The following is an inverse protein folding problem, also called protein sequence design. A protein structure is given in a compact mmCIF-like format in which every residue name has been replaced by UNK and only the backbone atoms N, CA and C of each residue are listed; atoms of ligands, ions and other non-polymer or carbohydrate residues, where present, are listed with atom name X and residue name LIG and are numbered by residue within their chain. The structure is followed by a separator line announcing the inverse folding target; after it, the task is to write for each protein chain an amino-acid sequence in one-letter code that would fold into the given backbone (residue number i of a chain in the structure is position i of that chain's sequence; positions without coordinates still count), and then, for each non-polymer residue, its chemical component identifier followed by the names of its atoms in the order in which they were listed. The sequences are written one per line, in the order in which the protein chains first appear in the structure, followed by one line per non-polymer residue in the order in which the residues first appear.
data_IF_823642136940
#
_entry.id   IF_823642136940
#
_cell.length_a   1.000
_cell.length_b   1.000
_cell.length_c   1.000
_cell.angle_alpha   90.00
_cell.angle_beta   90.00
_cell.angle_gamma   90.00
#
_symmetry.space_group_name_H-M   'P 1'
#
loop_
_entity.id
_entity.type
_entity.pdbx_description
1 polymer ?
#
# COMPACT_ATOMS: atom_id res chain seq x y z
N UNK A 1 -0.83 -25.72 3.82
CA UNK A 1 0.62 -25.77 4.53
C UNK A 1 0.62 -24.49 5.27
N UNK A 2 0.87 -24.14 6.42
CA UNK A 2 1.40 -22.96 7.52
C UNK A 2 2.88 -22.52 6.61
N UNK A 3 3.26 -21.53 7.52
CA UNK A 3 4.44 -21.00 7.52
C UNK A 3 5.44 -21.81 8.30
N UNK A 4 6.82 -22.47 7.97
CA UNK A 4 7.58 -23.28 8.70
C UNK A 4 7.68 -22.88 10.27
N UNK A 5 7.85 -22.08 10.58
CA UNK A 5 8.40 -20.92 11.55
C UNK A 5 6.64 -19.69 11.84
N UNK A 6 6.69 -19.53 12.50
CA UNK A 6 5.39 -18.22 12.85
C UNK A 6 6.08 -17.17 13.16
N UNK A 7 5.33 -16.67 12.17
CA UNK A 7 6.01 -14.85 11.82
C UNK A 7 4.55 -13.79 12.57
N UNK A 8 5.46 -12.92 13.23
CA UNK A 8 4.29 -11.80 13.84
C UNK A 8 4.62 -10.50 13.26
N UNK A 9 3.69 -9.89 13.28
CA UNK A 9 3.63 -8.34 13.33
C UNK A 9 3.55 -7.73 14.91
N UNK A 10 5.14 -6.93 15.00
CA UNK A 10 5.08 -6.64 16.65
C UNK A 10 4.11 -4.87 16.34
N UNK A 11 4.60 -4.34 15.27
CA UNK A 11 4.61 -2.79 15.55
C UNK A 11 4.10 -2.38 13.54
N UNK A 12 3.44 -1.01 13.38
CA UNK A 12 3.25 -0.46 12.71
C UNK A 12 3.12 0.89 12.50
N UNK A 13 3.63 1.57 11.72
CA UNK A 13 3.47 3.19 11.58
C UNK A 13 3.91 3.55 10.38
N UNK A 14 3.21 4.52 10.19
CA UNK A 14 3.43 5.43 8.75
C UNK A 14 3.26 7.12 8.47
N UNK A 15 4.17 7.43 8.20
CA UNK A 15 3.55 9.02 7.61
C UNK A 15 1.94 9.66 7.55
N UNK A 16 1.91 10.47 7.73
CA UNK A 16 0.66 11.01 6.85
C UNK A 16 1.21 10.76 5.69
N UNK A 17 -0.01 10.62 4.63
CA UNK A 17 0.43 11.06 3.00
C UNK A 17 -0.37 12.20 2.56
N UNK A 18 0.34 13.00 1.70
CA UNK A 18 0.29 14.07 0.95
C UNK A 18 -0.47 13.73 0.22
N UNK A 19 -0.65 14.92 -0.56
CA UNK A 19 -1.55 15.08 -1.70
C UNK A 19 -0.29 15.44 -2.86
N UNK A 20 0.61 14.35 -3.69
CA UNK A 20 1.14 15.20 -4.49
C UNK A 20 0.94 15.54 -6.09
N UNK A 21 1.66 16.84 -5.94
CA UNK A 21 1.29 17.91 -6.81
C UNK A 21 2.29 18.30 -8.10
N UNK A 22 3.00 17.24 -8.90
CA UNK A 22 4.20 17.62 -10.00
C UNK A 22 4.51 18.78 -10.27
N UNK A 23 3.15 20.13 -10.61
CA UNK A 23 2.78 20.70 -11.60
C UNK A 23 3.05 21.89 -10.25
N UNK A 24 2.79 21.58 -9.14
CA UNK A 24 2.33 22.55 -7.86
C UNK A 24 3.08 22.08 -6.80
N UNK A 25 4.68 21.62 -6.72
CA UNK A 25 4.97 20.93 -5.55
C UNK A 25 4.90 21.84 -4.35
N UNK A 26 4.44 23.28 -4.15
CA UNK A 26 4.70 23.92 -3.09
C UNK A 26 2.86 23.88 -2.40
N UNK A 27 2.02 22.63 -3.26
CA UNK A 27 0.85 22.48 -2.39
C UNK A 27 0.99 21.21 -1.78
N UNK A 28 2.19 20.37 -2.62
CA UNK A 28 2.37 18.81 -1.40
C UNK A 28 3.16 19.45 -0.26
N UNK A 29 2.53 18.92 1.10
CA UNK A 29 2.89 19.11 2.33
C UNK A 29 3.92 18.16 2.96
N UNK A 30 4.41 17.17 2.05
CA UNK A 30 6.07 16.73 2.14
C UNK A 30 6.73 16.90 0.95
N UNK A 31 6.60 17.69 0.31
CA UNK A 31 7.61 18.20 -0.35
C UNK A 31 8.84 18.58 -0.34
N UNK A 32 8.95 19.09 1.33
CA UNK A 32 10.89 19.26 2.02
C UNK A 32 11.06 18.15 2.28
N UNK A 33 9.95 17.36 2.16
CA UNK A 33 11.37 15.87 2.77
C UNK A 33 11.42 14.62 1.75
N UNK A 34 12.66 14.15 1.67
CA UNK A 34 13.00 12.88 0.76
C UNK A 34 11.95 12.13 1.81
N UNK A 35 11.22 10.26 1.06
CA UNK A 35 10.65 9.39 1.78
C UNK A 35 11.24 8.58 2.37
N UNK A 36 12.42 8.64 1.72
CA UNK A 36 13.58 7.57 2.38
C UNK A 36 14.25 8.16 4.34
N UNK A 37 14.04 9.25 4.23
CA UNK A 37 14.22 10.08 5.67
C UNK A 37 13.17 10.07 6.40
N UNK A 38 12.02 9.83 5.76
CA UNK A 38 10.96 9.94 6.35
C UNK A 38 10.37 8.22 6.81
N UNK A 39 11.22 7.31 6.01
CA UNK A 39 10.73 6.08 6.72
C UNK A 39 12.36 5.70 7.46
N UNK A 40 13.16 5.84 7.61
CA UNK A 40 14.18 6.27 8.49
C UNK A 40 13.39 6.77 10.13
N UNK A 41 12.86 7.98 9.74
CA UNK A 41 11.47 8.11 10.83
C UNK A 41 11.17 7.26 11.84
N UNK A 42 10.43 6.68 10.89
CA UNK A 42 9.63 5.28 11.13
C UNK A 42 9.83 4.76 11.79
N UNK A 43 11.52 3.65 11.07
CA UNK A 43 11.72 3.04 11.91
C UNK A 43 12.62 3.25 13.45
N UNK A 44 12.91 4.46 13.18
CA UNK A 44 13.72 4.74 14.81
C UNK A 44 12.54 5.13 15.69
N UNK A 45 11.66 5.55 15.53
CA UNK A 45 10.68 5.27 16.05
C UNK A 45 10.09 4.01 16.56
N UNK A 46 9.46 3.00 16.00
CA UNK A 46 9.82 1.93 16.42
C UNK A 46 10.68 0.77 17.22
N UNK A 47 11.92 1.41 16.86
CA UNK A 47 13.14 0.53 17.85
C UNK A 47 13.16 1.39 19.06
N UNK A 48 12.99 2.57 19.13
CA UNK A 48 12.86 3.42 20.14
C UNK A 48 11.35 2.49 21.33
N UNK A 49 10.43 3.04 20.60
CA UNK A 49 9.03 2.74 21.24
C UNK A 49 9.12 1.10 21.97
N UNK A 50 9.41 0.15 21.24
CA UNK A 50 9.51 -1.06 21.42
C UNK A 50 11.04 -1.71 22.70
N UNK A 51 11.46 -0.58 22.54
CA UNK A 51 12.73 -0.95 23.17
C UNK A 51 14.03 -1.92 22.81
N UNK A 52 13.96 -1.85 21.24
CA UNK A 52 14.56 -2.78 20.50
C UNK A 52 16.01 -2.47 20.60
N UNK A 53 16.87 -3.11 20.97
CA UNK A 53 18.65 -2.95 20.48
C UNK A 53 18.63 -3.34 19.01
N UNK A 54 18.81 -2.29 17.74
CA UNK A 54 19.10 -2.13 16.71
C UNK A 54 20.09 -3.54 16.58
N UNK A 55 21.00 -4.13 17.39
CA UNK A 55 21.85 -5.26 16.82
C UNK A 55 21.28 -6.08 16.53
N UNK A 56 19.86 -6.38 17.32
CA UNK A 56 18.86 -7.54 17.35
C UNK A 56 18.24 -7.92 15.87
N UNK A 57 18.51 -6.35 14.52
CA UNK A 57 17.80 -6.46 13.60
C UNK A 57 18.63 -7.10 12.69
N UNK A 58 18.26 -8.25 11.49
CA UNK A 58 18.79 -9.06 10.96
C UNK A 58 18.19 -8.28 9.43
N UNK A 59 17.44 -8.06 8.67
CA UNK A 59 17.11 -7.83 7.88
C UNK A 59 16.06 -6.22 7.91
N UNK A 60 16.70 -5.09 6.79
CA UNK A 60 15.32 -4.50 6.51
C UNK A 60 15.05 -4.44 4.85
N UNK A 61 13.83 -4.36 4.47
CA UNK A 61 13.52 -3.89 3.30
C UNK A 61 12.91 -2.59 2.94
N UNK A 62 13.27 -2.49 1.69
CA UNK A 62 11.90 -1.32 1.33
C UNK A 62 11.51 -1.21 0.02
N UNK A 63 10.42 -1.04 0.05
CA UNK A 63 9.25 -1.27 -1.17
C UNK A 63 9.39 0.32 -1.62
N UNK A 64 9.18 0.20 -2.90
CA UNK A 64 9.01 1.57 -3.80
C UNK A 64 8.62 1.39 -5.24
N UNK A 65 7.71 1.83 -5.93
CA UNK A 65 6.88 1.60 -7.10
C UNK A 65 7.88 1.86 -8.42
N UNK A 66 8.67 2.88 -8.44
CA UNK A 66 9.45 4.01 -9.01
C UNK A 66 11.27 4.22 -8.17
N UNK A 67 11.71 2.74 -8.82
CA UNK A 67 12.88 3.28 -7.90
C UNK A 67 13.81 4.16 -8.73
N UNK A 68 13.55 5.27 -9.13
CA UNK A 68 14.21 6.03 -9.25
C UNK A 68 15.03 7.88 -8.92
N UNK A 69 15.52 8.35 -9.08
CA UNK A 69 16.10 9.51 -8.28
C UNK A 69 15.90 9.17 -7.01
N UNK A 70 15.65 10.16 -6.29
CA UNK A 70 15.55 10.08 -4.86
C UNK A 70 15.12 8.38 -4.16
N UNK A 71 14.10 7.55 -5.15
CA UNK A 71 13.73 6.97 -4.68
C UNK A 71 14.60 5.77 -4.97
N UNK A 72 15.64 5.44 -5.63
CA UNK A 72 16.86 4.83 -5.81
C UNK A 72 17.33 4.84 -4.14
N UNK A 73 17.27 3.71 -3.26
CA UNK A 73 17.92 3.54 -1.87
C UNK A 73 19.15 2.98 -2.05
N UNK A 74 20.03 2.52 -3.12
CA UNK A 74 21.41 1.94 -3.14
C UNK A 74 20.76 0.67 -2.31
N UNK A 75 19.91 -0.25 -2.74
CA UNK A 75 19.27 -1.58 -2.42
C UNK A 75 18.39 -1.45 -1.04
N UNK A 76 18.17 0.00 -0.58
CA UNK A 76 17.74 0.02 0.73
C UNK A 76 18.39 0.40 1.82
N UNK A 77 19.56 0.53 1.27
CA UNK A 77 21.40 1.44 2.39
C UNK A 77 20.35 2.70 2.53
N UNK A 78 20.25 3.50 2.48
CA UNK A 78 19.88 5.08 2.09
C UNK A 78 19.39 5.23 3.50
N UNK A 79 17.67 4.47 3.48
CA UNK A 79 17.00 4.47 4.66
C UNK A 79 17.68 3.80 5.75
N UNK A 80 18.33 3.01 5.73
CA UNK A 80 18.98 2.23 6.90
C UNK A 80 20.12 3.13 7.37
N UNK A 81 20.59 3.68 6.64
CA UNK A 81 21.90 5.01 7.17
C UNK A 81 20.75 6.18 7.72
N UNK A 82 20.14 6.56 7.04
CA UNK A 82 19.51 7.75 7.46
C UNK A 82 19.03 7.09 9.18
N UNK A 83 18.51 6.19 9.16
CA UNK A 83 17.92 5.67 10.97
C UNK A 83 19.54 5.48 11.76
N UNK A 84 20.78 5.63 11.37
CA UNK A 84 21.49 5.03 11.84
C UNK A 84 21.84 3.55 12.78
N UNK A 85 21.12 2.45 11.44
CA UNK A 85 21.04 1.47 11.91
C UNK A 85 22.68 1.02 11.43
N UNK A 86 23.09 -0.37 11.70
CA UNK A 86 24.17 -0.94 12.43
C UNK A 86 24.61 -1.67 11.04
N UNK A 87 25.80 -1.62 10.39
CA UNK A 87 26.20 -2.36 9.29
C UNK A 87 25.81 -3.44 8.64
N UNK A 88 25.39 -4.15 9.75
CA UNK A 88 25.95 -5.66 9.85
C UNK A 88 24.17 -5.73 9.15
N UNK A 89 23.35 -4.85 9.24
CA UNK A 89 22.03 -5.41 9.02
C UNK A 89 22.38 -5.37 7.25
N UNK A 90 21.73 -7.00 6.37
CA UNK A 90 21.07 -6.70 5.21
C UNK A 90 19.90 -6.11 4.93
N UNK A 91 20.06 -5.59 3.85
CA UNK A 91 18.75 -4.18 3.28
C UNK A 91 18.56 -5.07 1.87
N UNK A 92 17.09 -4.70 1.39
CA UNK A 92 17.07 -4.81 0.07
C UNK A 92 15.60 -3.66 -0.20
N UNK A 93 15.99 -3.66 -1.75
CA UNK A 93 14.71 -2.76 -2.41
C UNK A 93 14.21 -3.37 -3.32
N UNK A 94 13.17 -2.99 -3.12
CA UNK A 94 11.55 -4.18 -3.69
C UNK A 94 11.00 -3.48 -4.66
N UNK A 95 10.93 -3.58 -6.07
CA UNK A 95 10.06 -3.12 -7.40
C UNK A 95 9.27 -4.33 -7.07
N UNK A 96 7.96 -4.04 -6.47
CA UNK A 96 6.67 -4.71 -7.33
C UNK A 96 5.72 -4.10 -7.48
N UNK A 97 5.62 -2.73 -8.44
CA UNK A 97 4.91 -1.65 -8.77
C UNK A 97 3.94 -1.17 -6.97
N UNK A 98 2.92 -1.10 -7.31
CA UNK A 98 1.98 -0.59 -6.31
C UNK A 98 1.73 -1.85 -4.82
N UNK A 99 2.33 -3.04 -5.00
CA UNK A 99 2.82 -4.09 -4.45
C UNK A 99 3.80 -4.03 -3.39
N UNK A 100 4.81 -3.08 -3.70
CA UNK A 100 6.20 -3.13 -3.28
C UNK A 100 6.14 -3.45 -2.01
N UNK A 101 6.12 -2.75 -1.37
CA UNK A 101 6.01 -2.48 0.34
C UNK A 101 5.48 -4.07 0.72
N UNK A 102 4.54 -4.63 0.26
CA UNK A 102 3.78 -6.03 0.97
C UNK A 102 4.62 -6.98 0.72
N UNK A 103 5.50 -6.89 -1.14
CA UNK A 103 6.19 -7.89 -1.61
C UNK A 103 7.87 -8.43 -0.51
N UNK A 104 8.25 -7.02 0.07
CA UNK A 104 9.08 -6.68 0.78
C UNK A 104 8.69 -7.21 2.29
N UNK A 105 7.81 -7.21 2.66
CA UNK A 105 7.15 -7.88 3.81
C UNK A 105 7.04 -8.82 4.17
N UNK A 106 6.62 -9.34 2.63
CA UNK A 106 6.06 -10.95 2.47
C UNK A 106 8.00 -11.51 2.26
N UNK A 107 8.86 -10.89 1.25
CA UNK A 107 10.06 -11.57 1.54
C UNK A 107 10.72 -11.48 3.05
N UNK A 108 10.86 -10.49 3.72
CA UNK A 108 11.05 -10.54 5.10
C UNK A 108 10.60 -11.91 5.96
N UNK A 109 9.24 -12.38 5.91
CA UNK A 109 8.26 -13.05 6.53
C UNK A 109 9.23 -14.32 6.20
N UNK A 110 9.23 -14.50 4.58
CA UNK A 110 9.90 -15.57 4.34
C UNK A 110 11.30 -16.15 4.68
N UNK A 111 12.15 -15.05 5.14
CA UNK A 111 13.22 -15.06 5.57
C UNK A 111 13.39 -16.13 7.00
N UNK A 112 12.32 -15.05 8.14
CA UNK A 112 12.19 -15.59 9.23
C UNK A 112 11.49 -17.22 9.01
N UNK A 113 10.77 -17.02 8.50
CA UNK A 113 9.88 -18.26 8.14
C UNK A 113 10.96 -19.80 7.54
N UNK A 114 11.95 -19.65 6.78
CA UNK A 114 13.04 -19.96 6.59
C UNK A 114 13.77 -20.11 7.96
N UNK A 115 14.12 -19.57 8.66
CA UNK A 115 15.43 -19.16 9.79
C UNK A 115 16.57 -18.66 9.16
N UNK A 116 16.14 -17.87 8.17
CA UNK A 116 17.52 -16.60 7.90
C UNK A 116 17.32 -15.55 8.82
N UNK A 117 16.13 -15.65 9.37
CA UNK A 117 15.91 -13.87 10.01
C UNK A 117 15.57 -14.24 10.94
N UNK A 118 15.53 -13.43 12.44
CA UNK A 118 14.40 -13.65 13.27
C UNK A 118 13.73 -12.29 13.42
N UNK A 119 14.29 -10.86 13.22
CA UNK A 119 14.04 -9.84 13.27
C UNK A 119 14.07 -9.25 12.02
N UNK A 120 13.14 -8.33 11.25
CA UNK A 120 13.05 -7.76 9.79
C UNK A 120 12.37 -6.28 10.25
N UNK A 121 12.49 -5.12 9.89
CA UNK A 121 12.20 -3.84 9.57
C UNK A 121 12.02 -3.90 8.28
N UNK A 122 10.13 -3.78 7.61
CA UNK A 122 10.10 -3.74 6.54
C UNK A 122 9.40 -1.99 6.61
N UNK A 123 9.71 -1.79 5.48
CA UNK A 123 9.17 0.00 4.80
C UNK A 123 8.76 -0.18 3.51
N UNK A 124 8.15 0.63 3.28
CA UNK A 124 7.94 1.34 1.75
C UNK A 124 8.16 2.94 1.61
N UNK A 125 8.37 3.29 0.23
CA UNK A 125 8.17 4.55 0.32
C UNK A 125 7.89 4.90 -1.46
N UNK A 126 7.02 6.39 -1.34
CA UNK A 126 6.72 7.15 -2.43
C UNK A 126 6.31 8.43 -2.32
N UNK A 127 7.03 9.09 -3.59
CA UNK A 127 6.75 10.37 -3.48
C UNK A 127 6.79 10.92 -5.28
N UNK A 128 5.14 11.24 -5.54
CA UNK A 128 4.67 11.82 -6.61
C UNK A 128 5.10 12.93 -7.02
N UNK A 129 4.96 13.29 -6.29
CA UNK A 129 5.40 14.96 -6.57
C UNK A 129 7.13 15.19 -7.22
N UNK A 130 8.06 14.53 -6.46
CA UNK A 130 9.43 14.43 -7.04
C UNK A 130 9.65 13.54 -8.20
N UNK A 131 9.06 12.27 -7.88
CA UNK A 131 8.56 11.26 -9.33
C UNK A 131 7.31 10.89 -9.87
N UNK A 132 7.08 11.85 -10.97
CA UNK A 132 6.16 11.65 -11.60
C UNK A 132 5.47 10.23 -12.21
N UNK A 133 4.03 9.55 -12.17
CA UNK A 133 3.99 8.82 -13.00
C UNK A 133 4.45 8.53 -14.28
N UNK A 134 5.21 7.34 -14.21
CA UNK A 134 5.73 7.36 -15.85
C UNK A 134 7.03 7.41 -15.79
N UNK A 135 7.93 8.19 -14.15
CA UNK A 135 9.39 8.53 -14.09
C UNK A 135 9.92 9.67 -14.85
N UNK A 136 8.65 10.98 -15.02
CA UNK A 136 9.00 12.41 -15.65
C UNK A 136 10.00 12.04 -17.21
N UNK A 137 9.54 10.64 -17.98
CA UNK A 137 9.98 10.37 -18.94
C UNK A 137 11.36 9.61 -18.48
N UNK A 138 11.70 9.76 -17.53
CA UNK A 138 13.17 8.96 -17.67
C UNK A 138 12.93 7.16 -17.81
N UNK A 139 11.92 7.16 -17.72
CA UNK A 139 11.55 5.79 -17.85
C UNK A 139 11.60 5.44 -19.56
N UNK A 140 12.56 4.45 -20.36
CA UNK A 140 12.43 4.22 -21.53
C UNK A 140 11.61 2.54 -21.32
N UNK A 141 10.68 2.71 -22.45
CA UNK A 141 9.84 1.28 -22.38
C UNK A 141 11.01 0.63 -23.47
N UNK A 142 10.64 -0.23 -23.97
CA UNK A 142 11.38 -1.40 -24.65
C UNK A 142 10.98 -1.40 -25.77
N UNK A 143 11.62 -0.80 -26.98
CA UNK A 143 11.08 -0.77 -28.55
C UNK A 143 10.32 -2.19 -28.71
N UNK A 144 10.83 -3.07 -28.84
CA UNK A 144 10.31 -4.56 -28.90
C UNK A 144 9.40 -5.07 -28.47
N UNK A 145 9.17 -4.54 -27.24
CA UNK A 145 7.94 -5.07 -26.68
C UNK A 145 6.76 -4.19 -27.84
N UNK A 146 6.55 -2.66 -27.78
CA UNK A 146 5.92 -1.51 -28.72
C UNK A 146 5.53 -1.67 -29.67
N UNK A 147 7.14 -2.65 -30.90
CA UNK A 147 6.80 -2.38 -32.35
C UNK A 147 6.55 -3.68 -32.69
N UNK A 148 7.28 -4.94 -32.05
CA UNK A 148 7.73 -5.86 -32.66
C UNK A 148 5.59 -6.56 -32.30
N UNK A 149 5.25 -7.05 -33.55
CA UNK A 149 3.70 -7.39 -34.01
C UNK A 149 3.52 -9.26 -32.99
N UNK A 150 4.69 -9.86 -32.51
CA UNK A 150 4.74 -10.99 -31.71
C UNK A 150 4.48 -10.45 -30.08
N UNK A 151 4.38 -9.12 -29.38
CA UNK A 151 3.94 -8.86 -28.45
C UNK A 151 2.77 -8.01 -28.88
N UNK A 152 2.22 -8.07 -29.61
CA UNK A 152 0.53 -7.31 -29.75
C UNK A 152 -0.27 -7.47 -28.51
N UNK A 153 -0.33 -8.51 -28.00
CA UNK A 153 -1.10 -8.93 -26.92
C UNK A 153 -0.94 -8.47 -25.62
N UNK A 154 0.44 -7.74 -25.42
CA UNK A 154 0.84 -6.86 -24.30
C UNK A 154 -0.71 -5.96 -24.42
N UNK A 155 0.21 -5.18 -25.42
CA UNK A 155 -0.39 -3.43 -25.33
C UNK A 155 0.06 -2.79 -24.35
N UNK A 156 1.64 -2.83 -24.34
CA UNK A 156 2.36 -2.36 -23.34
C UNK A 156 2.05 -0.70 -23.30
N UNK A 157 2.03 -0.03 -24.68
CA UNK A 157 1.34 1.17 -23.97
C UNK A 157 -0.10 1.52 -23.42
N UNK A 158 -0.98 0.96 -23.37
CA UNK A 158 -2.35 0.83 -22.89
C UNK A 158 -2.09 0.38 -21.44
N UNK A 159 -1.06 -0.71 -21.51
CA UNK A 159 -0.56 -1.63 -19.97
C UNK A 159 -0.04 -1.02 -18.61
N UNK A 160 0.42 -0.05 -19.08
CA UNK A 160 1.07 1.29 -18.51
C UNK A 160 0.52 2.48 -17.97
N UNK A 161 -0.12 2.34 -18.31
CA UNK A 161 -1.36 3.63 -18.43
C UNK A 161 -2.63 3.14 -17.13
N UNK A 162 -2.66 2.87 -15.84
CA UNK A 162 -3.56 2.42 -15.11
C UNK A 162 -4.97 3.04 -14.91
N UNK A 163 -5.60 4.07 -15.83
CA UNK A 163 -6.69 4.72 -15.70
C UNK A 163 -7.18 4.20 -17.29
N UNK A 164 -6.56 3.72 -18.14
CA UNK A 164 -6.85 2.74 -19.16
C UNK A 164 -7.44 1.04 -18.96
N UNK A 165 -6.33 0.54 -18.06
CA UNK A 165 -6.61 -0.81 -17.38
C UNK A 165 -7.99 -0.85 -16.56
N UNK A 166 -7.97 0.36 -15.64
CA UNK A 166 -9.32 -0.04 -14.87
C UNK A 166 -10.53 0.58 -15.72
N UNK A 167 -10.92 1.32 -16.88
CA UNK A 167 -11.53 1.64 -17.70
C UNK A 167 -11.70 0.34 -18.42
N UNK A 168 -11.01 -0.57 -18.85
CA UNK A 168 -10.96 -1.70 -19.16
C UNK A 168 -11.96 -2.66 -18.09
N UNK A 169 -11.50 -2.69 -17.50
CA UNK A 169 -11.57 -3.95 -16.63
C UNK A 169 -13.23 -3.22 -16.10
N UNK A 170 -13.82 -1.80 -15.97
CA UNK A 170 -14.73 -1.84 -15.46
C UNK A 170 -15.79 -1.88 -16.92
N UNK A 171 -15.62 -1.84 -17.94
CA UNK A 171 -16.47 -2.13 -19.47
C UNK A 171 -16.83 -3.75 -19.43
N UNK A 172 -15.47 -4.38 -19.41
CA UNK A 172 -15.98 -5.60 -19.33
C UNK A 172 -16.43 -6.30 -17.61
N UNK A 173 -16.87 -6.03 -16.63
CA UNK A 173 -17.45 -6.23 -15.35
C UNK A 173 -18.86 -5.44 -15.82
N UNK A 174 -19.16 -4.48 -16.42
CA UNK A 174 -20.31 -4.09 -16.16
C UNK A 174 -20.49 -2.95 -15.33
N UNK A 175 -19.55 -2.86 -14.38
CA UNK A 175 -19.92 -1.76 -13.31
C UNK A 175 -20.08 -0.16 -13.97
N UNK A 176 -21.17 0.07 -13.11
CA UNK A 176 -21.94 1.87 -13.41
C UNK A 176 -20.83 2.72 -12.59
N UNK A 177 -20.76 3.60 -13.52
CA UNK A 177 -20.50 4.95 -12.54
C UNK A 177 -21.02 5.58 -11.31
N UNK A 178 -22.21 5.41 -11.40
CA UNK A 178 -22.88 5.57 -10.05
C UNK A 178 -22.25 4.65 -8.47
N UNK A 179 -22.13 3.08 -9.00
CA UNK A 179 -21.76 2.66 -7.76
C UNK A 179 -20.32 2.89 -7.78
N UNK A 180 -19.54 2.92 -8.71
CA UNK A 180 -18.09 3.63 -8.19
C UNK A 180 -18.30 4.83 -7.59
N UNK A 181 -19.29 5.62 -7.86
CA UNK A 181 -18.83 7.23 -6.87
C UNK A 181 -19.23 7.41 -5.47
N UNK A 182 -20.48 5.97 -5.66
CA UNK A 182 -20.95 5.87 -3.96
C UNK A 182 -20.30 5.28 -3.23
N UNK A 183 -19.24 4.17 -3.46
CA UNK A 183 -18.07 3.34 -3.02
C UNK A 183 -16.70 4.62 -2.59
N UNK A 184 -16.48 5.39 -3.70
CA UNK A 184 -16.00 6.21 -3.26
C UNK A 184 -16.01 7.53 -2.24
N UNK A 185 -17.37 7.89 -2.43
CA UNK A 185 -17.91 8.95 -1.41
C UNK A 185 -18.20 7.99 -0.04
N UNK A 186 -18.18 6.99 -0.09
CA UNK A 186 -18.09 6.39 1.16
C UNK A 186 -16.51 5.99 1.71
N UNK A 187 -15.88 5.87 1.18
CA UNK A 187 -14.29 5.97 1.43
C UNK A 187 -13.95 7.47 2.17
N UNK A 188 -14.49 8.54 1.78
CA UNK A 188 -13.84 9.94 2.01
C UNK A 188 -14.80 9.92 3.31
N UNK A 189 -15.81 9.91 3.69
CA UNK A 189 -17.27 10.04 4.55
C UNK A 189 -16.12 8.96 6.02
N UNK A 190 -15.52 7.64 5.62
CA UNK A 190 -15.12 6.93 6.93
C UNK A 190 -13.80 7.35 7.19
N UNK A 191 -13.09 7.65 6.48
CA UNK A 191 -11.73 8.28 6.42
C UNK A 191 -12.46 9.31 7.36
N UNK A 192 -13.19 10.32 7.18
CA UNK A 192 -13.50 11.70 7.49
C UNK A 192 -14.10 11.36 9.37
N UNK A 193 -14.81 10.30 9.64
CA UNK A 193 -15.35 9.64 10.42
C UNK A 193 -14.26 9.47 11.50
N UNK A 194 -13.19 8.50 11.18
CA UNK A 194 -12.49 7.90 11.54
C UNK A 194 -10.61 8.18 11.74
N UNK A 195 -10.67 10.22 11.76
CA UNK A 195 -9.54 11.16 11.96
C UNK A 195 -8.90 10.92 12.85
N UNK A 196 -9.65 10.69 14.06
CA UNK A 196 -8.78 10.05 15.24
C UNK A 196 -8.00 9.09 15.78
N UNK A 197 -9.29 7.90 14.85
CA UNK A 197 -8.43 6.30 14.67
C UNK A 197 -7.16 6.38 14.04
N UNK A 198 -7.48 7.13 12.84
CA UNK A 198 -6.34 7.35 11.78
C UNK A 198 -5.12 7.66 12.26
N UNK A 199 -5.76 8.80 13.21
CA UNK A 199 -3.97 9.36 13.62
C UNK A 199 -3.14 8.17 14.44
N UNK A 200 -4.29 7.21 15.03
CA UNK A 200 -3.11 6.38 16.34
C UNK A 200 -2.30 5.26 14.97
N UNK A 201 -2.03 5.35 14.20
CA UNK A 201 -1.25 4.81 13.26
C UNK A 201 -0.32 5.83 12.04
N UNK A 202 -0.35 7.02 12.44
CA UNK A 202 0.25 8.25 11.66
C UNK A 202 1.75 8.84 12.91
N UNK A 203 2.82 8.98 12.55
CA UNK A 203 3.76 9.72 13.18
C UNK A 203 3.88 10.85 12.39
N UNK A 204 3.18 12.41 13.48
CA UNK A 204 3.40 13.31 12.88
C UNK A 204 5.23 13.72 12.15
N UNK A 205 4.87 14.36 10.83
CA UNK A 205 5.94 14.83 10.38
C UNK A 205 6.37 16.47 10.65
N UNK A 206 7.31 16.90 10.64
CA UNK A 206 7.69 18.57 10.73
C UNK A 206 7.20 19.15 9.36
N UNK A 207 6.46 19.72 8.89
CA UNK A 207 6.81 20.63 8.08
C UNK A 207 6.76 21.94 7.80
N UNK A 208 7.55 22.78 7.03
CA UNK A 208 7.89 24.01 6.78
C UNK A 208 6.74 24.82 5.95
N UNK A 209 6.07 25.66 6.42
CA UNK A 209 4.52 26.32 5.61
C UNK A 209 5.61 27.58 4.11
N UNK A 210 4.77 27.70 3.30
CA UNK A 210 5.21 28.66 2.26
C UNK A 210 5.91 30.25 3.43
N UNK A 211 5.02 30.37 4.14
CA UNK A 211 5.59 32.10 4.99
C UNK A 211 6.48 31.36 5.93
N UNK A 212 7.47 30.49 5.91
CA UNK A 212 8.43 29.89 7.25
C UNK A 212 8.49 29.53 8.07
N UNK A 213 7.16 29.42 8.58
CA UNK A 213 6.97 29.04 10.12
C UNK A 213 6.62 26.90 9.57
N UNK A 214 6.93 26.56 11.00
CA UNK A 214 6.54 24.92 11.35
C UNK A 214 5.34 24.68 11.61
N UNK A 215 4.80 23.73 11.53
CA UNK A 215 4.03 22.73 11.98
C UNK A 215 3.92 20.93 12.30
N UNK A 216 3.60 20.50 12.94
CA UNK A 216 3.84 18.76 12.74
C UNK A 216 2.25 18.50 12.09
N UNK A 217 2.26 18.02 11.11
CA UNK A 217 1.78 17.60 10.07
C UNK A 217 1.08 15.67 10.60
N UNK A 218 0.05 15.64 10.83
CA UNK A 218 -0.53 14.48 11.02
C UNK A 218 -1.65 14.02 10.81
N UNK A 219 -2.70 14.41 9.31
CA UNK A 219 -3.23 13.81 9.26
C UNK A 219 -3.49 13.48 7.44
N UNK A 220 -4.21 12.51 7.07
CA UNK A 220 -4.04 12.81 5.18
C UNK A 220 -4.79 13.78 4.50
N UNK A 221 -4.15 14.33 3.63
CA UNK A 221 -4.44 15.72 2.81
C UNK A 221 -5.47 15.78 1.56
N UNK A 222 -5.16 14.22 1.64
CA UNK A 222 -6.72 13.57 0.48
C UNK A 222 -7.88 13.92 1.19
N UNK A 223 -7.91 13.51 1.97
CA UNK A 223 -9.78 13.28 2.59
C UNK A 223 -10.00 14.41 2.67
N UNK A 224 -11.31 14.28 1.77
CA UNK A 224 -12.68 15.12 2.18
C UNK A 224 -14.12 14.67 2.50
N UNK A 225 -14.38 14.81 3.62
CA UNK A 225 -15.41 14.70 4.67
C UNK A 225 -16.28 15.59 4.15
N UNK A 226 -16.76 16.63 3.45
CA UNK A 226 -17.80 17.56 2.69
C UNK A 226 -18.17 16.77 1.10
N UNK A 227 -17.47 15.93 0.33
CA UNK A 227 -17.66 15.23 -0.57
C UNK A 227 -19.57 14.90 -0.62
N UNK A 228 -19.63 15.58 -1.82
CA UNK A 228 -21.71 14.69 -1.84
C UNK A 228 -21.13 13.83 -3.41
N UNK A 229 -22.11 12.77 -3.17
CA UNK A 229 -22.51 12.26 -4.52
C UNK A 229 -22.80 13.04 -6.01
N UNK A 230 -23.34 14.71 -5.96
CA UNK A 230 -23.68 15.40 -6.95
C UNK A 230 -22.40 16.12 -7.73
N UNK A 231 -21.68 16.24 -6.55
CA UNK A 231 -19.76 16.65 -7.02
C UNK A 231 -19.23 15.31 -7.89
N UNK A 232 -19.07 14.40 -7.34
CA UNK A 232 -18.74 12.69 -7.55
C UNK A 232 -19.27 12.86 -9.38
N UNK A 233 -20.41 13.18 -9.41
CA UNK A 233 -21.35 12.65 -10.42
C UNK A 233 -20.68 14.35 -11.72
N UNK A 234 -20.98 14.84 -11.06
CA UNK A 234 -20.44 16.32 -11.76
C UNK A 234 -18.53 16.23 -12.54
N UNK A 235 -18.25 15.33 -12.02
CA UNK A 235 -16.39 15.04 -12.68
C UNK A 235 -16.83 14.63 -14.17
N UNK A 236 -15.56 14.92 -14.41
CA UNK A 236 -15.29 14.64 -15.73
C UNK A 236 -14.19 13.48 -16.20
N UNK A 237 -15.11 12.33 -17.07
CA UNK A 237 -13.74 11.33 -17.27
C UNK A 237 -12.17 11.60 -17.32
N UNK A 238 -11.49 10.94 -16.84
CA UNK A 238 -10.07 11.35 -16.81
C UNK A 238 -9.27 10.62 -17.72
N UNK A 239 -10.01 9.68 -18.28
CA UNK A 239 -8.43 8.84 -19.66
C UNK A 239 -9.28 8.73 -20.89
N UNK A 240 -10.41 8.55 -21.02
CA UNK A 240 -11.37 8.37 -22.43
C UNK A 240 -12.43 9.50 -21.93
N UNK A 241 -12.73 10.00 -22.85
CA UNK A 241 -13.87 11.00 -23.15
C UNK A 241 -15.41 10.42 -23.05
N UNK A 242 -15.72 9.37 -22.87
CA UNK A 242 -16.86 9.04 -22.69
C UNK A 242 -16.97 7.86 -21.39
N UNK A 243 -15.59 8.20 -20.74
CA UNK A 243 -15.22 6.57 -19.88
C UNK A 243 -16.13 7.10 -18.51
N UNK A 244 -15.78 6.56 -17.36
CA UNK A 244 -16.44 6.37 -16.15
C UNK A 244 -15.42 6.05 -15.19
N UNK A 245 -14.10 6.24 -15.12
CA UNK A 245 -13.08 6.38 -14.41
C UNK A 245 -12.79 8.15 -14.24
N UNK A 246 -12.72 8.72 -13.19
CA UNK A 246 -12.66 10.04 -12.91
C UNK A 246 -11.87 10.19 -11.39
N UNK A 247 -11.07 11.45 -11.49
CA UNK A 247 -10.45 12.06 -10.27
C UNK A 247 -11.35 11.25 -8.96
N UNK A 248 -12.09 11.09 -9.26
CA UNK A 248 -13.28 11.45 -7.87
C UNK A 248 -13.57 9.76 -7.46
N UNK A 249 -13.17 8.75 -8.38
CA UNK A 249 -13.46 6.95 -7.95
C UNK A 249 -11.77 6.50 -8.50
N UNK A 250 -10.84 7.06 -8.53
CA UNK A 250 -9.62 6.92 -8.48
C UNK A 250 -8.87 7.52 -7.03
N UNK A 251 -7.71 6.84 -6.70
CA UNK A 251 -7.09 7.71 -5.81
C UNK A 251 -6.42 8.52 -6.20
N UNK A 252 -5.76 9.63 -5.31
CA UNK A 252 -4.99 10.81 -5.82
C UNK A 252 -3.44 10.19 -5.54
N UNK A 253 -2.95 10.93 -6.38
CA UNK A 253 -1.43 10.88 -6.47
C UNK A 253 -0.84 11.41 -5.28
N UNK A 254 0.46 10.61 -4.29
CA UNK A 254 0.72 10.63 -3.16
C UNK A 254 2.04 10.68 -2.47
N UNK A 255 2.65 11.25 -2.05
CA UNK A 255 3.90 10.93 -1.16
C UNK A 255 3.78 10.61 0.18
N UNK A 256 4.39 9.19 0.41
CA UNK A 256 4.24 8.68 2.01
C UNK A 256 4.97 7.59 2.32
N UNK A 257 5.49 7.23 3.40
CA UNK A 257 6.42 6.19 4.32
C UNK A 257 5.12 5.31 5.25
N UNK A 258 5.73 4.04 4.82
CA UNK A 258 5.15 3.06 5.79
C UNK A 258 6.30 1.99 6.29
N UNK A 259 5.91 1.55 7.84
CA UNK A 259 7.38 0.57 8.27
C UNK A 259 6.36 -0.34 9.19
N UNK A 260 7.13 -1.95 9.01
CA UNK A 260 6.51 -2.77 10.02
C UNK A 260 7.53 -3.30 10.41
N UNK A 261 7.69 -3.71 11.57
CA UNK A 261 8.25 -4.42 12.48
C UNK A 261 7.47 -5.98 12.35
N UNK A 262 8.66 -7.07 12.04
CA UNK A 262 7.91 -8.21 11.87
C UNK A 262 8.97 -9.24 12.58
N UNK A 263 8.61 -9.92 13.07
CA UNK A 263 9.61 -10.76 13.86
C UNK A 263 9.18 -12.19 14.25
N UNK A 264 10.07 -13.62 14.12
CA UNK A 264 9.69 -15.04 14.81
C UNK A 264 9.05 -14.73 16.56
N UNK A 265 8.14 -15.52 16.12
CA UNK A 265 7.38 -15.60 17.15
C UNK A 265 8.21 -16.16 19.09
N UNK A 266 8.89 -16.83 18.74
CA UNK A 266 9.70 -17.11 19.59
C UNK A 266 11.30 -15.75 20.04
N UNK A 267 11.76 -15.48 19.21
CA UNK A 267 12.00 -13.78 19.17
C UNK A 267 11.07 -12.77 19.81
N UNK A 268 9.92 -12.60 19.67
CA UNK A 268 8.72 -11.61 20.12
C UNK A 268 8.73 -12.21 21.67
N UNK A 269 8.77 -13.26 22.51
CA UNK A 269 8.57 -14.08 23.46
C UNK A 269 9.70 -13.49 23.73
N UNK A 270 10.78 -14.55 23.51
CA UNK A 270 11.98 -14.24 24.16
C UNK A 270 12.56 -12.41 24.56
N UNK A 271 12.18 -11.33 23.70
CA UNK A 271 12.37 -9.97 23.68
C UNK A 271 10.80 -9.48 24.59
N UNK A 272 9.75 -9.98 25.40
CA UNK A 272 8.96 -9.40 26.26
C UNK A 272 7.60 -8.60 25.39
N UNK A 273 7.85 -8.52 23.97
CA UNK A 273 7.27 -8.10 22.58
C UNK A 273 6.08 -8.73 22.61
N UNK A 274 4.87 -7.82 22.51
CA UNK A 274 3.54 -8.48 22.48
C UNK A 274 3.09 -8.43 20.82
N UNK A 275 2.68 -9.15 20.43
CA UNK A 275 2.51 -9.14 18.89
C UNK A 275 0.88 -8.76 18.30
N UNK A 276 0.92 -7.48 17.48
CA UNK A 276 -0.57 -6.75 16.94
C UNK A 276 -1.37 -8.04 16.39
N UNK A 277 -0.62 -8.90 15.43
CA UNK A 277 -1.07 -10.12 14.73
C UNK A 277 -0.10 -11.12 13.82
N UNK A 278 -0.73 -12.30 13.42
CA UNK A 278 0.52 -13.12 12.93
C UNK A 278 0.30 -12.99 11.23
N UNK A 279 1.56 -13.53 10.56
CA UNK A 279 0.80 -13.99 9.20
C UNK A 279 0.67 -15.22 9.48
N UNK A 280 -0.67 -15.50 8.16
CA UNK A 280 -1.14 -16.79 8.14
C UNK A 280 -0.62 -17.44 6.40
N UNK A 281 -0.94 -16.39 5.67
CA UNK A 281 -0.24 -16.95 4.13
C UNK A 281 -0.42 -15.42 3.62
N UNK A 282 0.26 -15.91 2.13
CA UNK A 282 0.21 -15.33 1.17
C UNK A 282 -0.01 -15.70 -0.07
N UNK A 283 -0.91 -14.65 -1.12
CA UNK A 283 -0.85 -14.94 -2.13
C UNK A 283 -0.71 -14.28 -3.40
N UNK A 284 -0.08 -14.92 -4.27
CA UNK A 284 0.66 -13.61 -5.57
C UNK A 284 0.15 -14.17 -7.01
N UNK A 285 -0.39 -13.54 -7.81
CA UNK A 285 -0.93 -13.57 -9.32
C UNK A 285 -0.53 -12.89 -10.07
N UNK A 286 -0.62 -13.08 -11.44
CA UNK A 286 -0.23 -12.46 -12.64
C UNK A 286 -2.09 -12.40 -12.91
N UNK A 287 -2.31 -11.73 -14.00
CA UNK A 287 -3.54 -11.61 -15.37
C UNK A 287 -2.53 -10.47 -15.98
N UNK A 288 -3.27 -10.28 -17.37
CA UNK A 288 -3.81 -9.51 -18.77
C UNK A 288 -3.34 -8.50 -17.77
N UNK A 289 -2.02 -7.57 -18.34
CA UNK A 289 -1.77 -6.60 -17.87
C UNK A 289 -2.83 -5.39 -18.33
N UNK A 290 -3.47 -5.66 -18.88
CA UNK A 290 -4.50 -4.48 -19.81
C UNK A 290 -5.53 -4.43 -18.97
N UNK A 291 -6.11 -5.49 -17.62
CA UNK A 291 -7.13 -5.20 -17.04
C UNK A 291 -6.19 -5.56 -15.36
N UNK A 292 -5.48 -4.97 -15.64
CA UNK A 292 -4.82 -5.02 -13.84
C UNK A 292 -5.50 -5.02 -12.51
N UNK A 293 -6.45 -4.54 -12.50
CA UNK A 293 -7.39 -4.39 -11.24
C UNK A 293 -7.97 -5.46 -10.96
N UNK A 294 -8.11 -6.63 -12.16
CA UNK A 294 -8.13 -8.22 -12.03
C UNK A 294 -7.38 -8.88 -10.91
N UNK A 295 -6.13 -8.39 -10.71
CA UNK A 295 -5.18 -8.56 -9.70
C UNK A 295 -5.47 -9.22 -8.30
N UNK A 296 -6.37 -8.66 -7.47
CA UNK A 296 -6.79 -9.02 -6.30
C UNK A 296 -7.07 -10.19 -6.23
N UNK A 297 -8.28 -10.44 -6.98
CA UNK A 297 -8.81 -11.87 -7.02
C UNK A 297 -8.01 -13.35 -7.15
N UNK A 298 -7.27 -13.46 -8.07
CA UNK A 298 -6.26 -14.69 -8.23
C UNK A 298 -5.39 -14.80 -6.84
N UNK A 299 -5.36 -13.48 -6.59
CA UNK A 299 -4.00 -13.55 -5.40
C UNK A 299 -4.33 -13.55 -4.12
N UNK A 300 -5.73 -13.19 -4.05
CA UNK A 300 -6.71 -13.75 -2.93
C UNK A 300 -6.88 -14.87 -2.95
N UNK A 301 -7.17 -15.57 -3.60
CA UNK A 301 -7.60 -16.84 -4.05
C UNK A 301 -6.79 -18.03 -3.52
N UNK A 302 -5.50 -17.42 -3.85
CA UNK A 302 -4.25 -18.35 -3.85
C UNK A 302 -3.89 -18.30 -2.22
N UNK A 303 -4.13 -17.00 -1.28
CA UNK A 303 -3.97 -16.85 -0.39
C UNK A 303 -4.96 -17.31 0.48
N UNK A 304 -6.07 -17.56 0.43
CA UNK A 304 -7.29 -18.12 0.65
C UNK A 304 -6.89 -19.98 1.00
N UNK A 305 -6.60 -20.43 -0.12
CA UNK A 305 -6.27 -21.90 -0.46
C UNK A 305 -4.70 -22.40 0.24
N UNK A 306 -4.27 -21.38 0.32
CA UNK A 306 -2.57 -21.77 1.38
C UNK A 306 -3.04 -21.27 2.81
N UNK A 307 -4.04 -20.49 3.06
CA UNK A 307 -4.47 -20.82 4.61
C UNK A 307 -5.31 -22.26 5.20
N UNK A 308 -6.06 -22.43 3.76
CA UNK A 308 -6.84 -23.34 4.04
C UNK A 308 -8.19 -22.74 4.49
N UNK A 309 -8.48 -21.65 4.61
CA UNK A 309 -9.51 -20.85 4.29
C UNK A 309 -10.25 -20.26 3.09
N UNK A 310 -11.90 -19.74 3.45
CA UNK A 310 -12.42 -19.34 2.62
C UNK A 310 -13.05 -17.61 2.83
N UNK A 311 -13.41 -16.96 1.73
CA UNK A 311 -13.97 -15.43 2.03
C UNK A 311 -14.79 -15.52 3.25
N UNK A 312 -15.98 -15.94 3.58
CA UNK A 312 -16.59 -16.39 4.67
C UNK A 312 -15.96 -16.43 6.34
N UNK A 313 -14.52 -17.12 6.01
CA UNK A 313 -13.87 -17.25 6.97
C UNK A 313 -13.37 -15.67 7.71
N UNK A 314 -13.16 -14.87 6.58
CA UNK A 314 -12.36 -13.23 6.58
C UNK A 314 -13.20 -12.48 7.42
N UNK A 315 -13.17 -11.88 8.85
CA UNK A 315 -13.94 -11.01 9.17
C UNK A 315 -13.99 -9.41 8.90
N UNK A 316 -12.29 -8.97 8.50
CA UNK A 316 -12.41 -7.74 7.67
C UNK A 316 -11.17 -7.75 7.00
N UNK A 317 -11.66 -7.03 5.47
CA UNK A 317 -10.74 -6.27 4.59
C UNK A 317 -10.41 -5.32 4.42
N UNK A 318 -8.95 -5.02 3.89
CA UNK A 318 -8.56 -3.93 3.63
C UNK A 318 -8.13 -4.36 1.79
N UNK A 319 -8.55 -3.44 1.13
CA UNK A 319 -8.67 -3.98 -0.42
C UNK A 319 -8.40 -2.30 -1.06
N UNK A 320 -7.42 -2.59 -1.33
CA UNK A 320 -6.36 -1.46 -2.19
C UNK A 320 -7.22 -0.60 -2.92
N UNK A 321 -7.60 0.40 -3.05
CA UNK A 321 -8.73 1.50 -4.49
C UNK A 321 -7.49 2.39 -4.68
N UNK A 322 -7.21 1.58 -5.59
CA UNK A 322 -6.27 2.42 -6.45
C UNK A 322 -7.22 3.16 -7.77
N UNK A 323 -8.37 2.06 -7.41
CA UNK A 323 -9.52 3.04 -8.39
C UNK A 323 -11.27 2.11 -7.22
N UNK A 324 -12.42 2.51 -7.68
CA UNK A 324 -12.87 2.17 -6.95
C UNK A 324 -13.46 0.80 -7.83
N UNK A 325 -13.41 0.14 -8.72
CA UNK A 325 -13.82 -0.92 -9.94
C UNK A 325 -12.85 -1.89 -9.32
N UNK A 326 -11.52 -1.59 -9.08
CA UNK A 326 -10.95 -2.84 -8.58
C UNK A 326 -10.96 -3.74 -7.20
N UNK A 327 -11.45 -2.89 -6.08
CA UNK A 327 -12.01 -2.76 -5.10
C UNK A 327 -13.73 -3.48 -4.83
N UNK A 328 -14.66 -2.85 -5.83
CA UNK A 328 -15.85 -3.32 -5.97
C UNK A 328 -15.60 -4.53 -7.03
N UNK A 329 -14.44 -4.83 -7.81
CA UNK A 329 -14.71 -5.90 -8.82
C UNK A 329 -14.36 -7.75 -7.16
N UNK A 330 -13.61 -7.13 -6.44
CA UNK A 330 -12.96 -8.26 -5.65
C UNK A 330 -14.52 -8.40 -4.26
N UNK A 331 -14.96 -7.52 -4.11
CA UNK A 331 -16.11 -6.96 -3.31
C UNK A 331 -17.25 -8.04 -3.92
N UNK A 332 -17.60 -8.07 -5.13
CA UNK A 332 -18.52 -8.88 -5.73
C UNK A 332 -18.30 -10.02 -6.07
N UNK A 333 -16.93 -10.56 -6.27
CA UNK A 333 -16.32 -11.90 -6.34
C UNK A 333 -15.91 -12.94 -4.77
N UNK A 334 -15.76 -12.04 -4.21
CA UNK A 334 -16.03 -13.32 -3.00
C UNK A 334 -17.14 -12.75 -1.99
N UNK A 335 -18.33 -12.36 -2.88
CA UNK A 335 -19.65 -11.94 -1.91
C UNK A 335 -19.66 -11.52 -0.31
N UNK A 336 -18.57 -10.14 -0.84
CA UNK A 336 -18.35 -9.07 0.97
C UNK A 336 -19.40 -8.14 0.95
N UNK A 337 -19.96 -7.96 2.11
CA UNK A 337 -19.89 -7.04 2.32
C UNK A 337 -19.69 -5.46 2.56
N UNK A 338 -19.99 -4.16 1.93
CA UNK A 338 -19.54 -2.91 2.35
C UNK A 338 -18.82 -2.54 3.50
N UNK A 339 -19.61 -3.16 4.82
CA UNK A 339 -19.34 -3.22 6.40
C UNK A 339 -17.83 -3.59 6.42
N UNK A 340 -17.51 -4.63 5.90
CA UNK A 340 -16.42 -5.29 6.26
C UNK A 340 -14.89 -5.11 5.68
N UNK A 341 -15.30 -4.15 4.47
CA UNK A 341 -14.40 -3.45 3.69
C UNK A 341 -13.97 -1.73 3.55
N UNK A 342 -12.64 -2.09 4.25
CA UNK A 342 -12.41 -0.44 4.33
C UNK A 342 -12.73 -0.01 5.35
N UNK A 343 -13.00 -0.36 6.91
CA UNK A 343 -13.85 -0.04 7.60
C UNK A 343 -13.30 1.73 8.14
N UNK A 344 -12.33 2.07 7.56
CA UNK A 344 -11.84 3.45 8.46
C UNK A 344 -11.61 4.47 6.94
N UNK A 345 -11.99 3.95 6.02
CA UNK A 345 -12.28 4.61 4.69
C UNK A 345 -10.84 4.02 3.94
N UNK A 346 -10.19 3.79 2.66
CA UNK A 346 -9.27 3.44 1.39
C UNK A 346 -8.28 4.31 0.83
N UNK A 347 -8.04 3.60 -0.10
CA UNK A 347 -7.06 4.73 -0.80
C UNK A 347 -7.66 5.74 -1.62
N UNK A 348 -8.63 5.97 -1.67
CA UNK A 348 -9.10 7.59 -2.37
C UNK A 348 -9.21 8.53 -1.39
N UNK A 349 -9.34 8.05 -0.31
CA UNK A 349 -10.00 9.05 0.92
C UNK A 349 -8.54 9.57 1.32
N UNK A 350 -7.84 7.85 1.92
CA UNK A 350 -6.45 8.37 3.02
C UNK A 350 -5.36 8.71 1.65
N UNK A 351 -5.43 8.20 0.72
CA UNK A 351 -4.00 8.59 -0.19
C UNK A 351 -3.61 6.96 -1.06
N UNK A 352 -2.61 6.88 -2.15
CA UNK A 352 -1.66 5.70 -2.31
C UNK A 352 -0.61 6.15 -3.02
N UNK A 353 0.56 6.34 -2.24
CA UNK A 353 1.91 5.93 -2.54
C UNK A 353 2.30 4.62 -2.76
N UNK A 354 2.26 4.49 -4.04
CA UNK A 354 2.21 3.45 -4.74
C UNK A 354 3.14 2.36 -3.93
N UNK A 355 4.39 2.41 -3.56
CA UNK A 355 5.67 1.73 -3.18
C UNK A 355 5.28 1.41 -1.59
N UNK A 356 4.61 2.32 -0.86
CA UNK A 356 4.31 2.43 0.45
C UNK A 356 2.86 1.68 0.71
N UNK A 357 2.10 1.92 0.12
CA UNK A 357 0.53 1.54 0.17
C UNK A 357 0.17 -0.01 0.96
N UNK A 358 1.31 -1.17 0.45
CA UNK A 358 0.71 -2.44 0.80
C UNK A 358 1.23 -2.52 2.10
N UNK A 359 2.26 -2.09 2.82
CA UNK A 359 1.98 -2.45 4.50
C UNK A 359 1.46 -1.48 5.21
N UNK A 360 0.44 -0.41 4.64
CA UNK A 360 -0.67 0.57 5.36
C UNK A 360 -1.76 -0.76 5.58
N UNK A 361 -2.24 -1.60 4.30
CA UNK A 361 -3.19 -2.16 4.47
C UNK A 361 -3.25 -3.39 4.76
N UNK A 362 -2.14 -3.58 5.38
CA UNK A 362 -1.40 -4.64 6.70
C UNK A 362 -1.75 -4.35 8.18
N UNK A 363 -1.47 -3.54 8.09
CA UNK A 363 -0.57 -2.69 9.62
C UNK A 363 -2.04 -2.13 9.98
N UNK A 364 -2.90 -1.10 9.12
CA UNK A 364 -4.35 -0.96 9.30
C UNK A 364 -5.02 -1.64 9.61
N UNK A 365 -5.24 -2.94 8.90
CA UNK A 365 -6.12 -4.76 8.86
C UNK A 365 -5.34 -4.70 10.88
N UNK A 366 -4.42 -5.18 10.80
CA UNK A 366 -4.42 -5.63 11.87
C UNK A 366 -4.83 -4.79 13.27
N UNK A 367 -4.99 -3.45 13.24
CA UNK A 367 -5.51 -2.82 14.14
C UNK A 367 -7.07 -2.67 13.75
N UNK A 368 -7.02 -2.66 13.12
CA UNK A 368 -9.29 -3.20 12.67
C UNK A 368 -9.82 -4.67 13.35
N UNK A 369 -8.41 -5.82 13.31
CA UNK A 369 -9.10 -6.59 13.98
C UNK A 369 -8.64 -6.82 15.15
N UNK A 370 -8.25 -5.76 16.00
CA UNK A 370 -7.71 -5.91 17.22
C UNK A 370 -9.04 -4.65 17.72
N UNK A 371 -9.41 -3.82 17.32
CA UNK A 371 -10.45 -2.95 17.92
C UNK A 371 -12.21 -3.66 17.93
N UNK A 372 -12.21 -4.26 16.27
CA UNK A 372 -13.41 -5.32 16.10
C UNK A 372 -13.41 -6.25 16.57
N UNK A 373 -12.06 -7.18 17.31
CA UNK A 373 -12.24 -8.17 17.62
C UNK A 373 -12.41 -9.85 16.84
N UNK A 374 -12.23 -9.08 15.01
CA UNK A 374 -12.57 -9.92 14.57
C UNK A 374 -10.67 -11.00 14.75
N UNK A 375 -10.87 -12.23 14.02
CA UNK A 375 -9.84 -13.46 14.36
C UNK A 375 -9.23 -13.18 12.95
N UNK A 376 -9.77 -13.28 11.53
CA UNK A 376 -9.11 -13.60 10.28
C UNK A 376 -9.23 -12.22 9.75
N UNK A 377 -8.19 -11.43 8.70
CA UNK A 377 -8.28 -10.47 8.04
C UNK A 377 -7.16 -10.75 6.71
N UNK A 378 -7.99 -9.82 5.52
CA UNK A 378 -7.22 -10.28 3.97
C UNK A 378 -7.03 -8.70 3.83
N UNK A 379 -5.73 -8.50 3.57
CA UNK A 379 -5.09 -7.21 2.77
C UNK A 379 -5.00 -7.42 1.42
N UNK A 380 -5.20 -7.20 0.46
CA UNK A 380 -4.81 -7.38 -1.00
C UNK A 380 -4.81 -6.55 -1.72
N UNK A 381 -4.34 -6.19 -2.79
CA UNK A 381 -3.84 -5.15 -3.75
C UNK A 381 -3.84 -5.49 -5.20
N UNK A 382 -4.30 -4.70 -6.30
CA UNK A 382 -3.81 -4.53 -7.86
C UNK A 382 -2.15 -4.10 -8.05
N UNK A 383 -1.36 -4.86 -8.71
CA UNK A 383 -0.41 -4.35 -9.10
C UNK A 383 -0.17 -3.61 -10.22
N UNK A 384 0.99 -3.03 -11.30
CA UNK A 384 0.88 -2.43 -12.52
C UNK A 384 1.53 -3.58 -13.05
N UNK A 385 1.41 -3.46 -14.59
CA UNK A 385 1.94 -5.00 -15.14
C UNK A 385 1.18 -6.29 -14.77
N UNK A 386 0.43 -6.04 -14.31
CA UNK A 386 -0.91 -7.09 -14.75
C UNK A 386 -0.70 -8.23 -13.30
N UNK A 387 -0.56 -7.77 -12.15
CA UNK A 387 -0.18 -8.27 -11.09
C UNK A 387 -1.06 -7.99 -9.78
N UNK A 388 -1.15 -8.52 -8.70
CA UNK A 388 -1.91 -8.48 -7.37
C UNK A 388 -1.23 -9.63 -6.25
N UNK A 389 -1.17 -9.36 -4.60
CA UNK A 389 -0.64 -9.62 -4.15
C UNK A 389 -2.17 -9.73 -2.69
N UNK A 390 -2.21 -10.75 -2.05
CA UNK A 390 -2.90 -11.03 -1.11
C UNK A 390 -2.32 -11.19 0.04
N UNK A 391 -2.30 -10.66 1.10
CA UNK A 391 -1.63 -11.20 2.55
C UNK A 391 -3.10 -11.89 3.32
N UNK A 392 -2.84 -12.99 4.11
CA UNK A 392 -3.70 -13.12 5.03
C UNK A 392 -3.47 -13.14 6.79
N UNK A 393 -3.45 -12.45 7.66
CA UNK A 393 -3.40 -12.37 9.05
C UNK A 393 -4.25 -12.54 9.88
N UNK A 394 -4.06 -12.88 11.05
CA UNK A 394 -4.87 -13.22 12.56
C UNK A 394 -4.64 -12.99 13.81
N UNK A 395 -5.18 -12.44 14.21
CA UNK A 395 -5.17 -11.25 15.72
C UNK A 395 -5.01 -12.19 16.77
N UNK A 396 -3.89 -11.53 17.40
CA UNK A 396 -3.38 -12.08 18.72
C UNK A 396 -4.10 -11.60 20.25
#
# INVERSE_FOLDING_TARGET
MGLAREVVIIDYLRSPFSRSRPKEPEKDLLNGWRMDEVLAMLWNEMIKRNKLDPKEIDEATTGTANPLLENFTFGGKFPAFYANLPFEISTQQVDQQCGSALCGARTGVMSIACGYADVVLAGGIEHMTHIPMGGGGAIKYPDGLINDPKYKRIDLMFSVNMGFTAQKLQEMVGMTREEMDKFALRSHKLASESKEWLKGEIMPVEITLPDGSKQLYDYDQAVRGDTTLEQLAGLKPAYKPDGTITAGNASPLNAGATALLIMSRDKAKKLGLKPMASFVSFGVAGVDPTIMGEGPVPSTKKALKAAGLQAKDIDYWEINEAFAVVTLRAIKEFGLKWDQVNVHGGAMAIGHPLGASGIRLVGTLARILKEKKGKYGCATMCEGGGQGIAAIIKAE
#
